data_IF_414791812628
#
_entry.id   IF_414791812628
#
_cell.length_a   1.000
_cell.length_b   1.000
_cell.length_c   1.000
_cell.angle_alpha   90.00
_cell.angle_beta   90.00
_cell.angle_gamma   90.00
#
_symmetry.space_group_name_H-M   'P 1'
#
loop_
_entity.id
_entity.type
_entity.pdbx_description
1 polymer ?
#
# COMPACT_ATOMS: atom_id res chain seq x y z
N UNK A 1 14.93 17.04 10.98
CA UNK A 1 16.27 15.78 11.59
C UNK A 1 15.88 14.29 11.06
N UNK A 2 16.22 13.77 10.41
CA UNK A 2 15.89 12.20 10.08
C UNK A 2 17.04 11.83 10.97
N UNK A 3 16.87 10.43 11.74
CA UNK A 3 17.82 9.87 12.72
C UNK A 3 18.19 8.57 11.76
N UNK A 4 19.75 8.45 10.85
CA UNK A 4 19.84 7.07 10.20
C UNK A 4 20.30 5.85 11.04
N UNK A 5 19.75 5.19 11.26
CA UNK A 5 20.01 3.94 12.27
C UNK A 5 20.85 3.07 11.60
N UNK A 6 22.24 3.23 11.30
CA UNK A 6 23.08 2.18 10.62
C UNK A 6 23.06 1.08 11.32
N UNK A 7 22.54 -0.18 11.05
CA UNK A 7 22.83 -1.57 11.51
C UNK A 7 24.08 -2.21 10.64
N UNK A 8 24.96 -2.18 11.41
CA UNK A 8 26.37 -3.06 11.99
C UNK A 8 26.21 -4.32 11.78
N UNK A 9 26.61 -4.83 11.20
CA UNK A 9 26.34 -6.45 10.86
C UNK A 9 27.41 -7.20 12.13
N UNK A 10 26.71 -7.97 12.79
CA UNK A 10 27.17 -9.33 13.53
C UNK A 10 28.84 -9.74 12.80
N UNK A 11 29.82 -9.61 14.00
CA UNK A 11 31.13 -10.53 13.81
C UNK A 11 30.77 -11.50 14.33
N UNK A 12 30.92 -13.05 13.55
CA UNK A 12 30.71 -13.97 13.66
C UNK A 12 32.37 -14.45 14.43
N UNK A 13 32.21 -14.61 15.69
CA UNK A 13 33.37 -15.09 16.49
C UNK A 13 33.21 -16.88 16.41
N UNK A 14 33.56 -16.96 15.96
CA UNK A 14 34.11 -18.97 15.62
C UNK A 14 35.18 -19.24 16.80
N UNK A 15 34.38 -20.04 18.08
CA UNK A 15 35.29 -20.76 18.80
C UNK A 15 34.51 -22.09 18.84
N UNK A 16 35.47 -22.92 18.33
CA UNK A 16 35.17 -24.56 17.82
C UNK A 16 35.43 -25.24 19.12
N UNK A 17 34.70 -25.70 20.45
CA UNK A 17 34.91 -26.73 21.27
C UNK A 17 34.13 -28.07 20.84
N UNK A 18 34.99 -28.97 20.71
CA UNK A 18 34.40 -30.31 20.93
C UNK A 18 34.39 -30.45 22.25
N UNK A 19 32.97 -31.72 22.36
CA UNK A 19 32.50 -32.24 23.23
C UNK A 19 31.17 -32.30 23.22
N UNK A 20 30.27 -33.43 22.98
CA UNK A 20 29.32 -34.11 23.64
C UNK A 20 28.14 -33.72 24.37
N UNK A 21 27.28 -33.54 24.18
CA UNK A 21 25.41 -33.92 25.05
C UNK A 21 24.65 -32.70 24.26
N UNK A 22 23.74 -33.47 24.06
CA UNK A 22 22.44 -33.20 23.78
C UNK A 22 21.81 -32.21 24.35
N UNK A 23 21.22 -30.83 23.72
CA UNK A 23 20.46 -29.84 24.59
C UNK A 23 19.26 -29.92 23.39
N UNK A 24 18.38 -30.59 24.38
CA UNK A 24 17.12 -30.05 23.26
C UNK A 24 16.77 -28.62 23.52
N UNK A 25 16.82 -27.37 22.58
CA UNK A 25 16.14 -26.27 22.61
C UNK A 25 14.70 -26.43 22.40
N UNK A 26 14.41 -26.31 23.33
CA UNK A 26 12.84 -26.03 23.22
C UNK A 26 12.76 -24.52 22.38
N UNK A 27 12.64 -25.14 20.92
CA UNK A 27 12.02 -24.22 19.81
C UNK A 27 10.40 -23.37 20.76
N UNK A 28 10.50 -21.98 21.55
CA UNK A 28 9.31 -21.41 21.42
C UNK A 28 9.08 -21.08 20.29
N UNK A 29 7.68 -22.57 19.95
CA UNK A 29 7.18 -21.85 18.40
C UNK A 29 6.15 -19.86 19.07
N UNK A 30 7.36 -18.85 18.71
CA UNK A 30 6.62 -17.48 18.31
C UNK A 30 6.94 -18.15 17.06
N UNK A 31 5.16 -18.10 16.83
CA UNK A 31 5.09 -18.33 15.22
C UNK A 31 5.62 -17.20 14.44
N UNK A 32 6.72 -17.14 13.75
CA UNK A 32 7.19 -15.81 12.56
C UNK A 32 6.22 -15.87 11.85
N UNK A 33 5.55 -15.20 11.71
CA UNK A 33 4.37 -14.87 10.40
C UNK A 33 5.21 -14.48 9.92
N UNK A 34 5.55 -15.66 8.88
CA UNK A 34 6.48 -15.27 7.36
C UNK A 34 5.66 -14.43 6.80
N UNK A 35 6.53 -13.34 6.49
CA UNK A 35 5.86 -12.39 5.47
C UNK A 35 5.38 -12.78 4.44
N UNK A 36 3.99 -13.35 4.07
CA UNK A 36 3.11 -13.60 2.82
C UNK A 36 4.02 -12.66 1.66
N UNK A 37 4.67 -13.26 0.83
CA UNK A 37 5.32 -12.90 -0.34
C UNK A 37 4.41 -12.10 -0.68
N UNK A 38 5.04 -10.55 -0.79
CA UNK A 38 4.32 -9.08 -0.68
C UNK A 38 4.59 -9.02 -2.05
N UNK A 39 2.96 -9.65 -2.46
CA UNK A 39 2.10 -9.27 -4.10
C UNK A 39 2.06 -7.60 -3.96
N UNK A 40 3.01 -6.99 -4.46
CA UNK A 40 3.10 -5.66 -4.74
C UNK A 40 2.75 -5.38 -6.09
N UNK A 41 1.55 -5.08 -6.27
CA UNK A 41 1.11 -4.39 -7.10
C UNK A 41 1.71 -3.24 -7.95
N UNK A 42 2.30 -3.62 -9.14
CA UNK A 42 2.73 -2.43 -9.96
C UNK A 42 1.35 -1.39 -10.23
N UNK A 43 1.99 -0.20 -10.03
CA UNK A 43 0.85 0.85 -11.04
C UNK A 43 1.62 1.09 -12.08
N UNK A 44 0.52 0.35 -13.22
CA UNK A 44 0.78 1.03 -14.21
C UNK A 44 0.49 2.06 -15.23
N UNK A 45 -0.37 2.64 -14.69
CA UNK A 45 -0.80 4.30 -15.11
C UNK A 45 -1.92 5.02 -14.13
N UNK A 46 -1.24 6.60 -14.53
CA UNK A 46 -1.70 7.57 -13.56
C UNK A 46 -2.43 8.61 -14.46
N UNK A 47 -3.30 9.10 -14.29
CA UNK A 47 -3.96 9.93 -14.94
C UNK A 47 -4.74 10.97 -14.18
N UNK A 48 -4.38 12.29 -14.36
CA UNK A 48 -5.07 13.41 -13.69
C UNK A 48 -5.18 14.75 -14.35
N UNK A 49 -6.38 15.49 -14.07
CA UNK A 49 -7.11 16.52 -14.71
C UNK A 49 -6.08 17.64 -15.22
N UNK A 50 -6.13 18.62 -15.84
CA UNK A 50 -5.31 19.92 -15.80
C UNK A 50 -5.35 20.47 -14.72
N UNK A 51 -4.63 21.38 -14.26
CA UNK A 51 -4.09 21.90 -12.68
C UNK A 51 -4.04 21.04 -11.78
N UNK A 52 -4.14 19.92 -12.19
CA UNK A 52 -4.24 18.82 -10.52
C UNK A 52 -2.76 18.15 -10.93
N UNK A 53 -1.46 18.42 -9.89
CA UNK A 53 -0.53 18.11 -9.98
C UNK A 53 -0.19 16.45 -8.46
N UNK A 54 -0.29 15.33 -9.30
CA UNK A 54 0.15 14.07 -8.46
C UNK A 54 1.46 14.04 -8.03
N UNK A 55 1.72 13.71 -6.66
CA UNK A 55 2.89 13.67 -5.89
C UNK A 55 3.14 12.51 -5.57
N UNK A 56 2.33 11.58 -5.65
CA UNK A 56 2.58 9.95 -5.43
C UNK A 56 1.62 9.07 -4.73
N UNK A 57 1.93 7.69 -4.39
CA UNK A 57 1.09 7.31 -3.74
C UNK A 57 1.48 6.05 -3.49
N UNK A 58 1.15 4.76 -2.32
CA UNK A 58 1.31 3.61 -1.95
C UNK A 58 0.28 2.83 -1.81
N UNK A 59 0.37 1.44 -2.37
CA UNK A 59 -0.35 0.45 -2.87
C UNK A 59 -0.36 -0.79 -0.86
N UNK A 60 -1.10 -0.64 -0.39
CA UNK A 60 -1.00 -1.44 1.33
C UNK A 60 -2.07 -2.32 1.07
N UNK A 61 -1.47 -3.69 1.72
CA UNK A 61 -2.12 -4.57 2.04
C UNK A 61 -2.16 -4.63 2.98
N UNK A 62 -3.76 -4.72 3.69
CA UNK A 62 -4.00 -5.43 4.95
C UNK A 62 -3.62 -6.60 5.53
N UNK A 63 -3.07 -6.75 6.67
CA UNK A 63 -2.71 -8.21 7.15
C UNK A 63 -4.28 -8.75 7.71
N UNK A 64 -4.08 -10.38 7.48
CA UNK A 64 -5.41 -10.69 7.76
C UNK A 64 -5.10 -10.54 9.08
N UNK A 65 -6.19 -10.29 10.36
CA UNK A 65 -5.88 -10.51 11.40
C UNK A 65 -5.46 -12.13 11.86
N UNK A 66 -4.71 -12.11 12.49
CA UNK A 66 -4.14 -12.99 13.18
C UNK A 66 -5.37 -13.90 14.11
N UNK A 67 -5.69 -12.66 15.24
CA UNK A 67 -6.64 -12.61 15.90
C UNK A 67 -7.97 -12.13 15.76
N UNK A 68 -9.50 -12.10 15.61
CA UNK A 68 -10.45 -11.91 14.51
C UNK A 68 -11.28 -10.62 15.41
N UNK A 69 -10.26 -9.98 16.16
CA UNK A 69 -10.92 -8.06 16.38
C UNK A 69 -10.45 -6.76 15.94
N UNK A 70 -9.52 -7.13 15.04
CA UNK A 70 -9.00 -6.32 13.69
C UNK A 70 -8.83 -6.77 12.76
N UNK A 71 -10.45 -7.21 12.11
CA UNK A 71 -10.46 -7.49 10.58
C UNK A 71 -10.44 -5.71 10.03
N UNK A 72 -9.69 -5.00 9.25
CA UNK A 72 -10.18 -3.60 8.40
C UNK A 72 -11.58 -4.63 7.71
N UNK A 73 -12.08 -4.09 7.16
CA UNK A 73 -13.42 -4.09 5.94
C UNK A 73 -12.93 -3.83 4.38
N UNK A 74 -11.39 -3.98 4.38
CA UNK A 74 -11.02 -3.93 3.28
C UNK A 74 -10.28 -5.02 2.77
N UNK A 75 -9.48 -5.61 2.20
CA UNK A 75 -8.03 -6.06 1.82
C UNK A 75 -7.04 -5.44 1.96
N UNK A 76 -7.06 -4.18 1.05
CA UNK A 76 -6.37 -3.54 0.84
C UNK A 76 -6.64 -2.25 0.83
N UNK A 77 -5.42 -0.89 0.94
CA UNK A 77 -5.60 0.41 0.19
C UNK A 77 -4.55 0.60 -1.15
N UNK A 78 -5.28 1.79 -1.41
CA UNK A 78 -3.79 2.74 -2.22
C UNK A 78 -4.44 4.37 -1.67
N UNK A 79 -3.47 4.75 -0.91
CA UNK A 79 -3.63 6.04 -0.55
C UNK A 79 -2.14 6.91 -1.15
N UNK A 80 -3.21 7.81 -1.48
CA UNK A 80 -2.13 8.88 -2.32
C UNK A 80 -2.21 10.24 -2.53
N UNK A 81 -1.51 11.25 -3.02
CA UNK A 81 -1.45 12.52 -2.35
C UNK A 81 -1.33 13.56 -3.52
N UNK A 82 -2.05 14.62 -3.74
CA UNK A 82 -2.29 15.37 -4.72
C UNK A 82 -2.57 16.88 -4.86
N UNK A 83 -1.60 17.89 -5.33
CA UNK A 83 -1.75 19.20 -5.19
C UNK A 83 -2.95 20.06 -6.35
N UNK A 84 -3.63 20.85 -5.71
CA UNK A 84 -4.62 21.54 -7.01
C UNK A 84 -4.21 23.09 -6.93
N UNK A 85 -2.90 22.66 -8.12
CA UNK A 85 -2.99 23.69 -8.69
C UNK A 85 -3.47 24.98 -9.05
N UNK A 86 -4.94 25.04 -9.31
CA UNK A 86 -6.03 26.01 -9.56
C UNK A 86 -6.14 26.89 -8.30
N UNK A 87 -6.97 28.04 -9.08
CA UNK A 87 -7.35 29.55 -8.08
C UNK A 87 -8.66 28.94 -7.56
N UNK A 88 -8.73 27.92 -7.58
CA UNK A 88 -10.68 27.50 -7.08
C UNK A 88 -10.22 26.04 -6.27
N UNK A 89 -11.59 25.62 -5.93
CA UNK A 89 -11.60 24.31 -4.85
C UNK A 89 -11.91 23.76 -5.96
N UNK A 90 -11.29 22.08 -5.87
CA UNK A 90 -11.68 21.02 -7.05
C UNK A 90 -12.38 20.13 -6.23
N UNK A 91 -13.47 19.64 -6.45
CA UNK A 91 -14.05 18.07 -6.09
C UNK A 91 -13.40 17.41 -7.37
N UNK A 92 -12.95 15.88 -6.88
CA UNK A 92 -11.95 15.25 -7.22
C UNK A 92 -13.07 14.02 -6.65
N UNK A 93 -13.08 13.10 -8.19
CA UNK A 93 -13.52 11.68 -8.21
C UNK A 93 -11.96 10.96 -8.06
N UNK A 94 -11.62 9.97 -7.58
CA UNK A 94 -10.47 8.82 -7.30
C UNK A 94 -11.02 7.74 -7.66
N UNK A 95 -10.83 7.05 -8.98
CA UNK A 95 -11.18 5.83 -9.04
C UNK A 95 -9.39 5.36 -9.07
N UNK A 96 -9.76 3.79 -8.99
CA UNK A 96 -8.56 2.47 -8.91
C UNK A 96 -9.33 1.41 -9.41
N UNK A 97 -8.57 0.78 -10.51
CA UNK A 97 -8.54 -0.14 -11.46
C UNK A 97 -7.75 -1.17 -11.13
N UNK A 98 -8.10 -2.26 -11.09
CA UNK A 98 -7.34 -3.52 -11.12
C UNK A 98 -7.43 -3.98 -12.06
N UNK A 99 -5.89 -4.98 -12.38
CA UNK A 99 -6.23 -5.50 -13.35
C UNK A 99 -5.35 -7.09 -13.50
N UNK A 100 -6.10 -7.72 -14.23
CA UNK A 100 -5.03 -9.13 -14.32
C UNK A 100 -3.52 -8.91 -15.12
N UNK A 101 -3.16 -10.22 -15.54
CA UNK A 101 -1.90 -10.38 -15.82
C UNK A 101 -2.25 -10.37 -17.78
N UNK A 102 -3.55 -9.96 -18.04
CA UNK A 102 -3.81 -10.23 -19.23
C UNK A 102 -4.42 -8.26 -19.53
N UNK A 103 -4.52 -7.36 -18.64
CA UNK A 103 -5.04 -5.91 -18.50
C UNK A 103 -6.24 -5.84 -18.34
N UNK A 104 -6.88 -7.28 -18.17
CA UNK A 104 -8.63 -7.33 -18.09
C UNK A 104 -8.96 -6.57 -16.69
N UNK A 105 -9.97 -5.72 -16.80
CA UNK A 105 -10.38 -5.05 -15.10
C UNK A 105 -10.74 -5.96 -14.44
N UNK A 106 -10.96 -6.29 -13.56
CA UNK A 106 -11.36 -7.06 -11.99
C UNK A 106 -12.25 -6.42 -11.21
N UNK A 107 -12.08 -5.09 -11.01
CA UNK A 107 -12.77 -4.30 -10.12
C UNK A 107 -12.41 -2.56 -10.18
N UNK A 108 -13.12 -2.20 -9.95
CA UNK A 108 -13.27 -0.41 -9.97
C UNK A 108 -13.58 0.07 -8.13
N UNK A 109 -12.57 0.93 -7.48
CA UNK A 109 -12.83 1.41 -6.66
C UNK A 109 -13.08 2.89 -6.79
N UNK A 110 -13.58 3.91 -5.94
CA UNK A 110 -13.53 5.19 -5.62
C UNK A 110 -13.55 5.67 -4.30
N UNK A 111 -12.68 7.30 -4.41
CA UNK A 111 -13.11 8.29 -3.32
C UNK A 111 -13.07 9.36 -3.54
N UNK A 112 -13.95 10.03 -2.69
CA UNK A 112 -14.02 11.46 -3.52
C UNK A 112 -13.54 12.80 -2.55
N UNK A 113 -12.50 13.40 -2.89
CA UNK A 113 -12.11 14.81 -1.79
C UNK A 113 -12.31 15.88 -2.58
N UNK A 114 -12.54 16.51 -1.67
CA UNK A 114 -12.52 18.36 -1.78
C UNK A 114 -11.21 18.82 -1.74
N UNK A 115 -10.24 19.56 -2.35
CA UNK A 115 -8.91 20.57 -2.13
C UNK A 115 -8.88 21.29 -2.42
N UNK A 116 -8.75 22.55 -1.30
CA UNK A 116 -8.90 23.93 -2.28
C UNK A 116 -7.91 24.62 -2.63
N UNK A 117 -7.86 25.64 -3.09
CA UNK A 117 -6.89 26.59 -4.29
C UNK A 117 -5.57 26.31 -3.81
N UNK A 118 -4.74 25.96 -4.30
CA UNK A 118 -3.22 25.92 -4.14
C UNK A 118 -2.63 24.80 -3.13
N UNK A 119 -3.54 24.17 -2.72
CA UNK A 119 -3.56 23.48 -1.15
C UNK A 119 -3.54 21.79 -1.67
N UNK A 120 -3.03 21.24 -0.48
CA UNK A 120 -2.83 19.68 -0.83
C UNK A 120 -3.89 18.79 -0.51
N UNK A 121 -4.27 18.09 -1.27
CA UNK A 121 -5.08 17.12 -1.29
C UNK A 121 -4.15 15.30 -1.06
N UNK A 122 -5.36 14.24 -0.12
CA UNK A 122 -4.64 12.77 0.20
C UNK A 122 -5.91 12.33 -0.15
N UNK A 123 -6.03 11.39 -0.39
CA UNK A 123 -6.96 10.09 -0.98
C UNK A 123 -6.77 9.05 -0.35
N UNK A 124 -7.87 7.69 -0.06
CA UNK A 124 -7.73 6.82 0.22
C UNK A 124 -8.77 5.91 0.09
N UNK A 125 -8.22 5.07 -1.03
CA UNK A 125 -9.51 4.31 -1.83
C UNK A 125 -9.27 2.82 -1.13
N UNK A 126 -9.96 1.88 -0.95
CA UNK A 126 -9.84 1.12 0.50
C UNK A 126 -10.81 0.18 -1.31
N UNK A 127 -10.56 -1.19 -1.25
CA UNK A 127 -10.15 -2.25 -1.75
C UNK A 127 -11.00 -3.00 -0.91
N UNK A 128 -12.43 -3.55 -1.28
CA UNK A 128 -13.03 -4.14 -0.47
C UNK A 128 -13.00 -5.90 -0.89
N UNK A 129 -12.91 -6.20 -2.11
CA UNK A 129 -12.72 -7.31 -2.97
C UNK A 129 -11.77 -7.61 -3.31
N UNK A 130 -10.69 -7.24 -2.80
CA UNK A 130 -9.41 -7.37 -3.11
C UNK A 130 -9.29 -8.91 -3.86
N UNK A 131 -8.86 -9.28 -5.35
CA UNK A 131 -8.47 -10.47 -5.58
C UNK A 131 -7.16 -10.94 -5.84
N UNK A 132 -6.42 -11.97 -5.90
CA UNK A 132 -5.40 -12.38 -5.39
C UNK A 132 -4.74 -12.66 -6.56
N UNK A 133 -5.92 -12.52 -8.11
CA UNK A 133 -5.41 -12.82 -9.50
C UNK A 133 -4.85 -11.01 -10.18
N UNK A 134 -4.90 -10.07 -9.13
CA UNK A 134 -4.85 -9.17 -9.57
C UNK A 134 -3.16 -8.73 -9.81
N UNK A 135 -2.84 -7.95 -10.68
CA UNK A 135 -1.35 -7.90 -10.63
C UNK A 135 -0.85 -6.75 -11.10
N UNK A 136 -1.78 -5.78 -12.05
CA UNK A 136 -1.26 -4.15 -12.04
C UNK A 136 -2.70 -3.20 -11.60
N UNK A 137 -2.27 -2.07 -11.28
CA UNK A 137 -3.49 -1.22 -10.87
C UNK A 137 -3.23 0.09 -11.99
N UNK A 138 -4.35 0.76 -11.88
CA UNK A 138 -4.35 2.34 -12.50
C UNK A 138 -4.80 3.04 -11.46
N UNK A 139 -4.40 4.75 -11.19
CA UNK A 139 -5.08 5.49 -10.87
C UNK A 139 -5.73 6.26 -11.80
N UNK A 140 -6.93 6.79 -11.84
CA UNK A 140 -7.50 7.93 -12.43
C UNK A 140 -8.16 9.11 -11.29
N UNK A 141 -8.00 10.11 -11.78
CA UNK A 141 -8.24 11.53 -11.08
C UNK A 141 -9.27 12.10 -12.04
N UNK A 142 -10.02 12.90 -11.24
CA UNK A 142 -11.42 13.45 -12.48
C UNK A 142 -11.93 14.35 -11.91
N UNK A 143 -12.45 15.33 -12.32
CA UNK A 143 -12.92 16.40 -12.09
C UNK A 143 -14.66 16.11 -11.88
N UNK A 144 -15.55 16.32 -10.34
CA UNK A 144 -16.81 16.39 -10.26
C UNK A 144 -17.56 17.75 -10.99
N UNK A 145 -18.50 17.62 -11.80
CA UNK A 145 -19.20 18.65 -11.86
C UNK A 145 -20.28 18.53 -10.91
N UNK A 146 -20.57 19.69 -10.19
CA UNK A 146 -21.78 19.70 -9.20
C UNK A 146 -22.96 20.16 -10.05
N UNK A 147 -23.54 19.44 -10.43
CA UNK A 147 -25.26 19.82 -11.23
C UNK A 147 -25.62 19.94 -10.72
#
# INVERSE_FOLDING_TARGET
MLIVVKSSSPVVNMKIDARSGAMTATNNLIGCITPQDRKNLQCGDITCPDGISFEGHVFLLSLMPCCGLLALPFWAKVSGWLVNERQEEALLSIAVTLFDKNAKPLGDYSDIIAVEAGEKGSFDVKLIDFEETSETYSITITDMELS
#
